data_IF_390810282247
#
_entry.id   IF_390810282247
#
_cell.length_a   1.000
_cell.length_b   1.000
_cell.length_c   1.000
_cell.angle_alpha   90.00
_cell.angle_beta   90.00
_cell.angle_gamma   90.00
#
_symmetry.space_group_name_H-M   'P 1'
#
loop_
_entity.id
_entity.type
_entity.pdbx_description
1 polymer ?
#
# COMPACT_ATOMS: atom_id res chain seq x y z
N UNK A 1 0.63 11.09 23.82
CA UNK A 1 -0.25 10.00 23.22
C UNK A 1 -1.43 10.74 22.81
N UNK A 2 -2.08 10.44 21.69
CA UNK A 2 -3.28 11.48 21.39
C UNK A 2 -4.12 10.87 22.12
N UNK A 3 -5.57 11.62 22.50
CA UNK A 3 -6.87 11.43 22.88
C UNK A 3 -7.57 10.35 21.99
N UNK A 4 -8.17 9.55 22.82
CA UNK A 4 -8.76 8.46 22.06
C UNK A 4 -9.82 8.92 20.51
N UNK A 5 -10.31 10.05 20.94
CA UNK A 5 -11.17 11.14 20.25
C UNK A 5 -10.35 11.77 18.93
N UNK A 6 -9.15 11.96 19.08
CA UNK A 6 -8.47 12.34 18.12
C UNK A 6 -7.98 10.77 16.99
N UNK A 7 -7.56 9.98 18.18
CA UNK A 7 -7.46 8.54 16.76
C UNK A 7 -8.33 8.15 16.09
N UNK A 8 -9.64 8.48 16.77
CA UNK A 8 -11.03 7.68 16.18
C UNK A 8 -11.28 8.96 14.79
N UNK A 9 -10.99 10.06 15.09
CA UNK A 9 -11.05 11.55 14.13
C UNK A 9 -10.18 11.40 12.85
N UNK A 10 -8.95 10.33 13.22
CA UNK A 10 -7.91 10.48 12.09
C UNK A 10 -8.55 9.22 11.00
N UNK A 11 -8.93 8.37 12.33
CA UNK A 11 -9.15 6.83 11.48
C UNK A 11 -10.42 7.16 10.36
N UNK A 12 -11.21 7.78 10.85
CA UNK A 12 -12.11 8.05 10.04
C UNK A 12 -12.14 9.37 8.67
N UNK A 13 -11.13 9.79 9.15
CA UNK A 13 -10.20 11.04 8.19
C UNK A 13 -9.78 10.18 6.67
N UNK A 14 -8.79 9.47 6.99
CA UNK A 14 -7.89 8.47 6.38
C UNK A 14 -9.37 7.83 5.51
N UNK A 15 -10.46 6.94 5.73
CA UNK A 15 -11.50 6.79 5.14
C UNK A 15 -11.99 7.51 3.84
N UNK A 16 -12.21 8.54 4.50
CA UNK A 16 -12.75 9.64 3.68
C UNK A 16 -11.82 10.14 2.47
N UNK A 17 -10.59 10.09 3.12
CA UNK A 17 -9.36 10.98 2.29
C UNK A 17 -8.85 10.01 0.93
N UNK A 18 -8.97 8.59 1.67
CA UNK A 18 -8.86 7.24 0.46
C UNK A 18 -9.54 7.33 -0.75
N UNK A 19 -10.76 7.35 -0.54
CA UNK A 19 -11.89 7.54 -1.49
C UNK A 19 -11.36 8.70 -2.95
N UNK A 20 -11.39 9.78 -2.59
CA UNK A 20 -10.58 11.08 -3.66
C UNK A 20 -9.16 10.63 -4.02
N UNK A 21 -8.44 10.43 -2.66
CA UNK A 21 -7.23 10.06 -3.61
C UNK A 21 -6.67 8.43 -4.23
N UNK A 22 -7.97 7.65 -4.41
CA UNK A 22 -7.39 6.86 -5.60
C UNK A 22 -8.01 6.76 -6.49
N UNK A 23 -8.78 7.97 -6.98
CA UNK A 23 -8.71 8.29 -7.91
C UNK A 23 -8.06 9.35 -8.91
N UNK A 24 -7.38 10.22 -7.85
CA UNK A 24 -6.56 10.88 -8.45
C UNK A 24 -4.91 10.22 -8.79
N UNK A 25 -4.78 9.01 -8.02
CA UNK A 25 -3.77 8.10 -8.19
C UNK A 25 -3.80 6.58 -9.09
N UNK A 26 -5.18 6.44 -9.27
CA UNK A 26 -5.18 5.87 -10.56
C UNK A 26 -5.14 6.47 -11.62
N UNK A 27 -5.30 7.57 -11.85
CA UNK A 27 -5.42 8.06 -13.28
C UNK A 27 -3.94 8.33 -13.39
N UNK A 28 -2.93 8.83 -12.24
CA UNK A 28 -1.56 9.07 -12.63
C UNK A 28 -1.11 7.72 -13.05
N UNK A 29 -1.48 5.94 -12.29
CA UNK A 29 -1.37 5.01 -12.81
C UNK A 29 -1.39 5.05 -14.45
N UNK A 30 -2.59 5.57 -14.77
CA UNK A 30 -3.15 5.15 -16.30
C UNK A 30 -2.01 5.61 -17.28
N UNK A 31 -1.83 6.39 -16.71
CA UNK A 31 -0.94 7.30 -17.94
C UNK A 31 0.95 7.21 -17.33
N UNK A 32 1.21 6.75 -16.47
CA UNK A 32 2.49 6.51 -16.35
C UNK A 32 2.92 4.56 -15.87
N UNK A 33 2.07 3.84 -15.93
CA UNK A 33 1.91 2.50 -16.25
C UNK A 33 1.24 1.95 -14.55
N UNK A 34 0.29 0.94 -14.74
CA UNK A 34 0.12 0.60 -13.19
C UNK A 34 1.05 0.07 -12.59
N UNK A 35 2.02 -0.95 -13.06
CA UNK A 35 3.26 -1.67 -12.51
C UNK A 35 4.00 -0.35 -11.88
N UNK A 36 4.43 0.98 -12.46
CA UNK A 36 5.49 1.69 -12.05
C UNK A 36 5.03 2.27 -10.82
N UNK A 37 3.83 2.29 -11.07
CA UNK A 37 2.85 3.59 -10.13
C UNK A 37 3.26 3.00 -8.64
N UNK A 38 2.58 1.02 -9.01
CA UNK A 38 2.79 0.15 -7.07
C UNK A 38 4.05 0.72 -6.85
N UNK A 39 4.96 0.12 -8.01
CA UNK A 39 6.76 0.16 -7.61
C UNK A 39 6.65 1.76 -6.75
N UNK A 40 6.36 2.99 -7.34
CA UNK A 40 6.61 4.14 -6.77
C UNK A 40 5.83 4.19 -4.88
N UNK A 41 4.46 3.69 -5.66
CA UNK A 41 3.53 3.84 -4.26
C UNK A 41 4.56 2.86 -3.18
N UNK A 42 4.96 1.90 -3.24
CA UNK A 42 5.83 0.98 -2.31
C UNK A 42 7.10 2.03 -1.77
N UNK A 43 7.51 2.60 -2.46
CA UNK A 43 9.25 3.61 -2.10
C UNK A 43 8.37 4.49 -1.24
N UNK A 44 6.78 5.00 -1.41
CA UNK A 44 6.37 5.98 -0.79
C UNK A 44 5.75 5.35 0.34
N UNK A 45 5.40 4.51 0.53
CA UNK A 45 5.27 3.20 2.19
C UNK A 45 6.25 3.42 3.17
N UNK A 46 7.67 2.91 1.64
CA UNK A 46 8.93 2.69 2.54
C UNK A 46 9.51 4.31 3.51
N UNK A 47 9.27 5.08 2.47
CA UNK A 47 9.76 6.48 3.06
C UNK A 47 8.60 6.96 4.69
N UNK A 48 7.14 6.79 4.20
CA UNK A 48 6.85 7.35 5.55
C UNK A 48 6.58 6.64 6.78
N UNK A 49 7.16 5.53 6.27
CA UNK A 49 8.10 4.59 7.89
C UNK A 49 8.98 5.04 8.25
N UNK A 50 9.81 5.55 7.40
CA UNK A 50 11.09 6.39 7.52
C UNK A 50 11.30 7.81 8.36
N UNK A 51 10.20 8.60 7.42
CA UNK A 51 9.33 10.05 7.98
C UNK A 51 8.79 10.01 9.26
N UNK A 52 8.24 9.15 9.96
CA UNK A 52 7.30 8.68 10.94
C UNK A 52 8.29 8.50 11.91
N UNK A 53 9.55 8.15 12.08
CA UNK A 53 10.58 8.63 13.15
C UNK A 53 10.72 9.69 13.78
N UNK A 54 10.92 10.55 12.66
CA UNK A 54 10.71 12.08 12.92
C UNK A 54 9.76 13.10 13.24
N UNK A 55 8.69 12.05 13.34
CA UNK A 55 7.26 12.70 13.09
C UNK A 55 6.98 12.52 15.08
N UNK A 56 7.12 13.89 15.84
CA UNK A 56 6.94 14.22 17.49
C UNK A 56 5.89 15.35 17.64
N UNK A 57 5.25 15.88 16.64
CA UNK A 57 4.25 16.58 16.87
C UNK A 57 2.85 16.15 16.29
N UNK A 58 1.52 16.52 17.09
CA UNK A 58 0.30 15.89 16.51
C UNK A 58 -0.20 16.81 15.27
N UNK A 59 0.02 18.45 14.95
CA UNK A 59 -0.09 18.28 13.50
C UNK A 59 0.83 17.51 12.48
N UNK A 60 1.95 17.05 12.52
CA UNK A 60 2.61 16.56 11.46
C UNK A 60 2.15 14.52 11.35
N UNK A 61 1.43 14.65 12.15
CA UNK A 61 0.67 13.06 12.67
C UNK A 61 -0.25 13.36 11.55
N UNK A 62 -1.53 14.12 11.70
CA UNK A 62 -2.59 14.65 10.78
C UNK A 62 -2.16 15.02 9.31
N UNK A 63 -1.12 15.55 9.01
CA UNK A 63 -0.46 15.52 7.39
C UNK A 63 0.03 14.37 7.11
N UNK A 64 0.73 13.50 7.50
CA UNK A 64 1.11 12.14 7.40
C UNK A 64 -0.31 11.57 6.89
N UNK A 65 -1.05 10.70 7.90
CA UNK A 65 -1.99 10.74 7.97
C UNK A 65 -2.87 10.81 6.37
N UNK A 66 -2.90 11.74 6.29
CA UNK A 66 -3.27 12.42 5.20
C UNK A 66 -3.00 12.20 3.95
N UNK A 67 -1.42 12.02 3.83
CA UNK A 67 -0.54 11.49 2.32
C UNK A 67 -1.40 9.95 2.88
N UNK A 68 -0.63 9.63 3.88
CA UNK A 68 -1.38 7.80 4.17
C UNK A 68 -2.69 7.24 3.17
N UNK A 69 -3.17 8.61 3.27
CA UNK A 69 -4.67 8.04 3.39
C UNK A 69 -4.66 7.77 1.90
N UNK A 70 -4.45 8.88 0.98
CA UNK A 70 -4.22 9.16 -0.18
C UNK A 70 -3.72 8.09 -1.01
N UNK A 71 -2.39 7.64 -0.57
CA UNK A 71 -1.51 6.91 -1.33
C UNK A 71 -2.10 5.48 -0.84
N UNK A 72 -3.15 4.97 0.26
CA UNK A 72 -3.44 3.62 0.53
C UNK A 72 -4.75 2.93 -0.12
N UNK A 73 -5.58 4.39 -0.45
CA UNK A 73 -6.88 4.47 -1.55
C UNK A 73 -6.21 4.04 -3.29
N UNK A 74 -5.32 4.83 -3.28
CA UNK A 74 -4.35 4.74 -4.90
C UNK A 74 -4.01 3.17 -4.83
N UNK A 75 -2.99 2.85 -4.12
CA UNK A 75 -2.90 1.33 -4.12
C UNK A 75 -3.33 0.25 -4.43
N UNK A 76 -4.30 0.74 -3.61
CA UNK A 76 -5.39 -0.54 -3.48
C UNK A 76 -5.94 -0.97 -5.05
N UNK A 77 -6.16 0.42 -5.50
CA UNK A 77 -7.38 0.66 -7.07
C UNK A 77 -6.35 -0.15 -7.73
N UNK A 78 -5.26 0.48 -7.58
CA UNK A 78 -4.27 0.42 -9.21
C UNK A 78 -3.98 -1.18 -9.00
N UNK A 79 -3.86 -1.87 -7.95
CA UNK A 79 -3.09 -3.49 -7.81
C UNK A 79 -4.45 -4.19 -7.86
N UNK A 80 -5.56 -4.14 -7.81
CA UNK A 80 -6.99 -4.44 -8.59
C UNK A 80 -7.39 -4.29 -9.93
N UNK A 81 -6.88 -3.45 -10.07
CA UNK A 81 -6.67 -3.01 -11.81
C UNK A 81 -5.79 -3.55 -12.34
N UNK A 82 -4.45 -3.97 -11.93
CA UNK A 82 -3.59 -4.17 -12.97
C UNK A 82 -3.45 -5.77 -12.81
N UNK A 83 -3.94 -6.61 -11.55
CA UNK A 83 -4.83 -8.17 -11.14
C UNK A 83 -5.62 -8.35 -12.93
N UNK A 84 -6.86 -7.51 -12.79
CA UNK A 84 -8.23 -7.88 -13.77
C UNK A 84 -7.16 -8.28 -15.01
N UNK A 85 -6.10 -7.27 -15.11
CA UNK A 85 -5.22 -7.13 -16.56
C UNK A 85 -5.03 -8.34 -17.16
N UNK A 86 -4.34 -9.24 -16.08
CA UNK A 86 -3.41 -10.30 -16.41
C UNK A 86 -4.54 -11.73 -15.93
N UNK A 87 -5.35 -11.28 -15.78
CA UNK A 87 -6.44 -12.53 -15.15
C UNK A 87 -6.92 -13.47 -16.69
N UNK A 88 -6.82 -14.35 -16.82
CA UNK A 88 -6.97 -15.39 -18.39
C UNK A 88 -8.58 -15.40 -18.74
N UNK A 89 -9.34 -14.91 -19.16
CA UNK A 89 -10.74 -15.15 -19.74
C UNK A 89 -11.30 -16.29 -19.24
N UNK A 90 -12.48 -16.44 -18.35
CA UNK A 90 -13.18 -17.60 -18.16
C UNK A 90 -12.72 -17.58 -16.06
N UNK A 91 -11.70 -17.21 -15.56
CA UNK A 91 -11.48 -17.81 -14.22
C UNK A 91 -10.96 -16.87 -13.50
N UNK A 92 -11.70 -15.61 -13.65
CA UNK A 92 -11.78 -14.22 -12.98
C UNK A 92 -11.89 -14.86 -11.41
N UNK A 93 -12.78 -15.59 -10.53
CA UNK A 93 -13.03 -15.95 -9.65
C UNK A 93 -12.27 -16.83 -8.59
N UNK A 94 -11.40 -17.36 -10.05
CA UNK A 94 -10.45 -18.50 -8.96
C UNK A 94 -9.19 -17.29 -8.60
N UNK A 95 -8.85 -16.28 -9.61
CA UNK A 95 -7.75 -15.85 -9.50
C UNK A 95 -7.88 -14.17 -8.42
N UNK A 96 -9.00 -13.59 -8.48
CA UNK A 96 -9.45 -12.75 -7.08
C UNK A 96 -9.76 -13.45 -6.34
N UNK A 97 -9.91 -15.01 -6.25
CA UNK A 97 -9.97 -16.06 -4.53
C UNK A 97 -8.65 -15.85 -4.26
N UNK A 98 -7.60 -15.92 -4.72
CA UNK A 98 -6.17 -16.07 -4.80
C UNK A 98 -5.67 -14.70 -4.31
N UNK A 99 -5.80 -13.69 -5.17
CA UNK A 99 -6.04 -12.47 -4.45
C UNK A 99 -6.07 -11.59 -3.05
N UNK A 100 -7.08 -11.70 -3.28
CA UNK A 100 -8.06 -11.58 -1.82
C UNK A 100 -7.52 -12.60 -0.44
N UNK A 101 -7.11 -13.87 -0.65
CA UNK A 101 -6.72 -14.63 0.13
C UNK A 101 -4.92 -14.66 0.28
N UNK A 102 -4.86 -13.82 -0.55
CA UNK A 102 -3.13 -13.64 -0.03
C UNK A 102 -3.02 -12.19 0.36
N UNK A 103 -3.44 -11.51 0.18
CA UNK A 103 -3.83 -9.87 1.05
C UNK A 103 -4.52 -10.51 2.19
N UNK A 104 -5.30 -11.07 2.43
CA UNK A 104 -5.43 -11.26 4.10
C UNK A 104 -4.63 -12.00 4.86
N UNK A 105 -3.72 -12.56 3.77
CA UNK A 105 -2.41 -13.76 4.67
C UNK A 105 -1.33 -12.74 5.18
N UNK A 106 -1.12 -11.94 4.02
CA UNK A 106 -0.02 -10.61 3.96
C UNK A 106 -0.34 -9.88 5.32
N UNK A 107 -1.34 -9.38 5.44
CA UNK A 107 -2.53 -8.71 5.98
C UNK A 107 -1.97 -9.24 7.98
N UNK A 108 -1.95 -10.61 8.11
CA UNK A 108 -1.89 -11.30 8.82
C UNK A 108 -0.66 -11.67 9.50
N UNK A 109 0.43 -11.74 8.88
CA UNK A 109 2.05 -12.15 8.94
C UNK A 109 2.50 -10.67 9.55
N UNK A 110 1.95 -9.26 8.34
CA UNK A 110 1.68 -7.95 8.90
C UNK A 110 1.70 -7.43 10.20
N UNK A 111 0.59 -7.59 10.52
CA UNK A 111 -0.46 -7.55 11.69
C UNK A 111 0.63 -8.65 13.09
N UNK A 112 1.13 -9.79 12.92
CA UNK A 112 2.26 -10.32 14.00
C UNK A 112 3.33 -10.02 13.99
N UNK A 113 4.20 -9.96 13.02
CA UNK A 113 5.51 -9.23 12.69
C UNK A 113 5.38 -7.91 14.05
N UNK A 114 4.38 -6.53 13.48
CA UNK A 114 4.69 -5.67 14.15
C UNK A 114 4.17 -6.06 15.58
N UNK A 115 3.03 -6.66 15.67
CA UNK A 115 2.90 -7.15 17.62
C UNK A 115 4.07 -7.60 17.92
N UNK A 116 5.03 -8.66 17.20
CA UNK A 116 5.92 -9.23 18.08
C UNK A 116 7.50 -8.88 18.07
N UNK A 117 7.16 -7.50 17.20
CA UNK A 117 8.54 -6.22 17.27
C UNK A 117 7.90 -5.53 18.84
N UNK A 118 6.60 -5.39 19.14
CA UNK A 118 6.27 -4.62 20.09
C UNK A 118 6.57 -5.09 21.05
N UNK A 119 6.33 -6.13 21.57
CA UNK A 119 6.40 -7.23 22.63
C UNK A 119 7.77 -7.37 22.53
N UNK A 120 8.89 -7.66 21.77
CA UNK A 120 10.35 -7.45 22.27
C UNK A 120 10.99 -6.48 22.67
N UNK A 121 10.48 -5.31 21.98
CA UNK A 121 11.26 -4.01 21.89
C UNK A 121 10.70 -2.87 22.40
N UNK A 122 9.10 -2.89 22.90
CA UNK A 122 8.50 -2.22 23.74
C UNK A 122 8.38 -0.69 23.16
N UNK A 123 8.74 -0.95 21.49
CA UNK A 123 8.33 0.52 20.76
C UNK A 123 7.77 0.23 19.15
N UNK A 124 6.38 1.43 19.55
CA UNK A 124 6.14 1.37 18.21
C UNK A 124 6.93 1.68 17.23
N UNK A 125 7.79 2.38 17.36
CA UNK A 125 8.84 3.27 15.82
C UNK A 125 9.87 2.18 15.67
N UNK A 126 9.98 1.23 16.20
CA UNK A 126 10.85 0.09 15.87
C UNK A 126 9.95 -1.05 15.07
N UNK A 127 8.71 -1.20 15.79
CA UNK A 127 8.00 -2.11 15.12
C UNK A 127 7.67 -1.55 13.60
N UNK A 128 7.39 -0.15 13.39
CA UNK A 128 6.87 0.32 12.05
C UNK A 128 8.06 0.04 11.01
N UNK A 129 9.48 0.35 11.37
CA UNK A 129 10.60 0.23 10.99
C UNK A 129 10.74 -0.86 10.35
N UNK A 130 10.25 -2.13 11.58
CA UNK A 130 10.06 -3.87 11.14
C UNK A 130 9.41 -3.73 10.11
N UNK A 131 8.79 -3.60 9.60
CA UNK A 131 7.66 -3.68 8.01
C UNK A 131 8.82 -3.47 6.77
N UNK A 132 9.68 -2.61 6.75
CA UNK A 132 10.29 -1.93 5.63
C UNK A 132 10.83 -2.97 5.24
N UNK A 133 11.25 -4.74 5.80
CA UNK A 133 11.67 -5.80 4.60
C UNK A 133 10.33 -6.24 3.69
N UNK A 134 8.97 -6.13 4.56
CA UNK A 134 8.02 -6.38 3.39
C UNK A 134 7.58 -5.42 3.02
N UNK A 135 7.87 -4.31 2.65
CA UNK A 135 7.83 -3.14 1.84
C UNK A 135 9.04 -3.94 0.69
N UNK A 136 10.46 -4.27 0.74
CA UNK A 136 11.41 -4.70 0.02
C UNK A 136 11.14 -5.82 -0.89
N UNK A 137 10.31 -6.59 0.12
CA UNK A 137 10.13 -7.99 -0.95
C UNK A 137 9.04 -8.18 -1.50
N UNK A 138 7.97 -7.45 -1.71
CA UNK A 138 6.75 -6.74 -1.96
C UNK A 138 7.28 -6.15 -3.27
N UNK A 139 8.44 -5.06 -3.45
CA UNK A 139 8.89 -4.32 -4.30
C UNK A 139 9.62 -4.89 -5.29
N UNK A 140 10.24 -6.08 -4.40
CA UNK A 140 11.25 -7.14 -5.44
C UNK A 140 10.25 -8.11 -6.46
N UNK A 141 9.29 -8.26 -5.71
CA UNK A 141 8.25 -9.62 -6.15
C UNK A 141 7.65 -9.01 -6.82
N UNK A 142 7.20 -8.04 -7.68
CA UNK A 142 6.76 -6.56 -8.44
C UNK A 142 7.45 -6.52 -9.75
N UNK A 143 8.68 -6.21 -9.11
CA UNK A 143 9.57 -5.77 -10.18
C UNK A 143 9.50 -7.12 -10.79
N UNK A 144 9.58 -8.43 -10.29
CA UNK A 144 9.85 -9.37 -11.72
C UNK A 144 8.56 -9.41 -12.20
N UNK A 145 7.56 -9.02 -11.64
CA UNK A 145 6.21 -9.17 -12.64
C UNK A 145 6.24 -8.74 -14.16
N UNK A 146 6.27 -9.36 -15.52
CA UNK A 146 6.07 -9.00 -16.80
C UNK A 146 4.47 -8.02 -17.03
N UNK A 147 4.37 -7.21 -17.08
CA UNK A 147 3.05 -6.82 -17.77
C UNK A 147 3.15 -6.29 -19.01
N UNK A 148 2.51 -6.55 -19.98
CA UNK A 148 2.23 -6.47 -21.00
C UNK A 148 1.80 -4.78 -21.20
N UNK A 149 2.40 -4.29 -21.33
CA UNK A 149 2.25 -2.62 -21.64
C UNK A 149 3.67 -1.58 -21.45
N UNK A 150 4.90 -2.49 -21.78
CA UNK A 150 6.37 -1.84 -21.83
C UNK A 150 6.27 -2.37 -23.41
N UNK A 151 5.79 -1.15 -24.19
CA UNK A 151 6.13 -1.19 -26.01
C UNK A 151 5.99 -2.33 -26.82
N UNK A 152 5.20 -2.24 -28.06
CA UNK A 152 5.25 -2.59 -29.05
C UNK A 152 3.92 -4.05 -29.09
N UNK A 153 2.45 -3.71 -29.63
CA UNK A 153 1.50 -4.65 -30.52
C UNK A 153 2.77 -4.69 -31.90
N UNK A 154 3.59 -5.77 -32.28
CA UNK A 154 4.26 -5.77 -33.25
C UNK A 154 2.92 -7.07 -34.01
N UNK A 155 1.49 -6.58 -34.48
CA UNK A 155 0.86 -7.70 -35.18
C UNK A 155 1.39 -7.11 -36.91
N UNK A 156 1.20 -7.74 -37.69
CA UNK A 156 -0.07 -9.38 -37.59
C UNK A 156 1.22 -10.44 -38.04
#
# INVERSE_FOLDING_TARGET
EMPETELMGVILMIQFVAMPGSIGFARIADSFGKKRTLLVSLAVWAFTLIAALWITNSNGFWILAAVIALVLGGTQAVSRSLMSEMIPAGQNAQYFGFFNLSGKATSFIGTFLFGAIIAMTNSSRIAMVGLLPLFLVGAWLLSKVRVSGDGCVESP
#
